data_IF_992963968421
#
_entry.id   IF_992963968421
#
_cell.length_a   1.000
_cell.length_b   1.000
_cell.length_c   1.000
_cell.angle_alpha   90.00
_cell.angle_beta   90.00
_cell.angle_gamma   90.00
#
_symmetry.space_group_name_H-M   'P 1'
#
loop_
_entity.id
_entity.type
_entity.pdbx_description
1 polymer ?
#
# COMPACT_ATOMS: atom_id res chain seq x y z
N UNK A 1 -8.25 23.53 22.22
CA UNK A 1 -8.52 22.52 21.43
C UNK A 1 -8.00 22.89 19.89
N UNK A 2 -7.22 22.33 18.77
CA UNK A 2 -6.88 22.78 17.67
C UNK A 2 -7.92 22.10 16.89
N UNK A 3 -8.95 23.30 15.62
CA UNK A 3 -10.05 22.46 15.30
C UNK A 3 -9.23 21.31 13.92
N UNK A 4 -9.84 20.19 13.98
CA UNK A 4 -9.68 19.75 12.56
C UNK A 4 -10.33 19.91 11.59
N UNK A 5 -9.28 19.31 10.44
CA UNK A 5 -10.40 19.90 9.29
C UNK A 5 -10.20 18.33 8.27
N UNK A 6 -11.10 18.17 7.49
CA UNK A 6 -11.20 17.24 6.43
C UNK A 6 -10.62 17.75 5.44
N UNK A 7 -9.67 16.35 4.83
CA UNK A 7 -8.44 16.82 3.54
C UNK A 7 -9.11 15.32 2.82
N UNK A 8 -9.25 15.29 1.97
CA UNK A 8 -9.29 14.09 0.53
C UNK A 8 -7.78 14.60 0.19
N UNK A 9 -7.16 13.41 0.05
CA UNK A 9 -5.95 13.20 -0.30
C UNK A 9 -6.13 12.02 -1.21
N UNK A 10 -5.29 12.07 -2.56
CA UNK A 10 -5.18 11.01 -3.58
C UNK A 10 -4.11 10.01 -3.39
N UNK A 11 -4.08 8.80 -3.63
CA UNK A 11 -2.98 7.68 -3.37
C UNK A 11 -3.05 7.34 -4.94
N UNK A 12 -1.92 7.01 -5.48
CA UNK A 12 -1.45 6.12 -6.65
C UNK A 12 -0.23 5.29 -6.95
N UNK A 13 -0.15 4.50 -7.26
CA UNK A 13 1.11 3.47 -7.78
C UNK A 13 0.78 2.77 -8.94
N UNK A 14 1.92 2.44 -9.49
CA UNK A 14 2.05 1.99 -10.61
C UNK A 14 3.49 0.86 -10.95
N UNK A 15 4.40 1.36 -9.47
CA UNK A 15 5.37 -0.10 -9.52
C UNK A 15 5.20 -0.88 -8.54
N UNK A 16 5.93 -1.72 -8.41
CA UNK A 16 6.27 -2.84 -7.22
C UNK A 16 4.68 -3.65 -6.91
N UNK A 17 4.45 -3.88 -5.31
CA UNK A 17 3.57 -4.17 -4.65
C UNK A 17 2.66 -3.29 -4.63
N UNK A 18 1.93 -2.85 -5.20
CA UNK A 18 0.94 -1.51 -5.68
C UNK A 18 0.14 -1.47 -4.89
N UNK A 19 -0.68 -2.48 -4.71
CA UNK A 19 -1.63 -2.55 -3.16
C UNK A 19 -1.36 -2.76 -1.99
N UNK A 20 -0.23 -3.29 -1.96
CA UNK A 20 0.52 -3.25 -0.74
C UNK A 20 1.12 -1.54 -0.01
N UNK A 21 1.89 -1.07 -1.26
CA UNK A 21 2.02 0.02 -1.17
C UNK A 21 1.29 1.29 -0.26
N UNK A 22 -0.11 1.26 -1.38
CA UNK A 22 -1.08 2.63 -0.63
C UNK A 22 -2.01 1.81 0.48
N UNK A 23 -1.37 0.76 0.83
CA UNK A 23 -2.14 0.07 1.97
C UNK A 23 -1.07 0.33 3.64
N UNK A 24 0.46 0.41 3.08
CA UNK A 24 1.20 0.75 4.19
C UNK A 24 1.10 2.52 4.41
N UNK A 25 0.89 3.22 3.10
CA UNK A 25 0.68 4.44 3.15
C UNK A 25 -0.30 5.40 3.86
N UNK A 26 -1.84 4.33 4.03
CA UNK A 26 -2.99 4.90 4.94
C UNK A 26 -2.11 4.32 6.24
N UNK A 27 -1.76 2.92 6.66
CA UNK A 27 -1.03 2.85 7.82
C UNK A 27 -0.27 3.93 8.52
N UNK A 28 0.96 4.30 7.78
CA UNK A 28 2.09 5.50 8.38
C UNK A 28 1.03 6.94 8.44
N UNK A 29 0.27 7.20 7.29
CA UNK A 29 -0.75 8.41 7.91
C UNK A 29 -1.50 8.07 9.35
N UNK A 30 -1.97 6.97 9.68
CA UNK A 30 -2.88 6.69 10.28
C UNK A 30 -2.22 6.72 11.85
N UNK A 31 -0.79 6.61 11.55
CA UNK A 31 0.13 6.39 12.78
C UNK A 31 0.74 7.65 13.18
N UNK A 32 0.72 8.55 12.05
CA UNK A 32 0.98 9.82 12.43
C UNK A 32 0.55 10.54 13.07
N UNK A 33 0.96 11.67 14.16
CA UNK A 33 -0.19 12.80 15.09
C UNK A 33 -0.40 13.80 14.00
N UNK A 34 -1.74 13.35 14.87
CA UNK A 34 -2.73 14.82 14.15
C UNK A 34 -3.74 14.81 12.90
N UNK A 35 -3.10 13.18 12.63
CA UNK A 35 -3.75 12.55 11.28
C UNK A 35 -4.54 11.20 11.83
N UNK A 36 -6.09 11.32 11.46
CA UNK A 36 -7.09 10.53 11.37
C UNK A 36 -7.51 9.97 9.79
N UNK A 37 -7.13 8.52 9.28
CA UNK A 37 -8.19 8.33 8.56
C UNK A 37 -9.41 7.43 8.55
N UNK A 38 -10.50 8.11 8.21
CA UNK A 38 -11.17 8.45 8.41
C UNK A 38 -12.48 7.05 7.72
N UNK A 39 -11.77 7.48 6.37
CA UNK A 39 -12.72 6.28 5.53
C UNK A 39 -11.46 6.63 4.47
N UNK A 40 -11.49 5.11 3.11
CA UNK A 40 -11.40 5.04 2.11
C UNK A 40 -11.78 4.64 0.83
N UNK A 41 -11.56 5.07 -0.55
CA UNK A 41 -12.33 4.38 -1.27
C UNK A 41 -11.94 2.98 -2.12
N UNK A 42 -12.59 2.65 -2.41
CA UNK A 42 -11.95 1.30 -3.52
C UNK A 42 -10.80 1.68 -4.30
N UNK A 43 -10.76 0.65 -4.58
CA UNK A 43 -9.08 0.94 -5.57
C UNK A 43 -9.60 0.73 -7.14
N UNK A 44 -9.03 1.93 -8.18
CA UNK A 44 -9.47 2.14 -8.74
C UNK A 44 -8.24 1.96 -10.15
N UNK A 45 -8.00 0.87 -11.15
CA UNK A 45 -6.77 1.02 -12.27
C UNK A 45 -7.49 1.73 -13.33
N UNK A 46 -6.45 2.26 -14.23
CA UNK A 46 -6.40 3.35 -15.07
C UNK A 46 -5.57 3.37 -15.75
N UNK A 47 -5.29 3.23 -17.04
CA UNK A 47 -4.43 4.05 -17.86
C UNK A 47 -3.40 4.96 -17.35
N UNK A 48 -2.28 4.85 -17.80
CA UNK A 48 -1.11 6.31 -17.44
C UNK A 48 -1.43 7.01 -18.18
N UNK A 49 -1.03 8.28 -17.53
CA UNK A 49 -1.49 9.47 -18.56
C UNK A 49 0.06 9.74 -18.87
N UNK A 50 0.57 9.98 -19.96
CA UNK A 50 2.14 10.83 -20.70
C UNK A 50 2.52 9.34 -21.14
N UNK A 51 3.65 9.11 -21.29
CA UNK A 51 4.47 7.82 -21.93
C UNK A 51 4.59 6.50 -21.50
N UNK A 52 4.62 5.84 -22.17
CA UNK A 52 3.95 4.15 -21.86
C UNK A 52 4.34 3.72 -20.94
N UNK A 53 3.72 3.66 -19.72
CA UNK A 53 4.26 2.62 -18.03
C UNK A 53 2.93 2.09 -17.78
N UNK A 54 3.44 1.42 -17.14
CA UNK A 54 2.56 0.18 -16.09
C UNK A 54 1.09 0.98 -15.86
N UNK A 55 0.46 0.42 -15.72
CA UNK A 55 -1.22 1.17 -15.53
C UNK A 55 -0.99 1.10 -13.95
N UNK A 56 -1.77 2.51 -13.86
CA UNK A 56 -2.24 3.02 -12.07
C UNK A 56 -2.90 2.01 -11.22
N UNK A 57 -2.72 1.76 -10.08
CA UNK A 57 -3.52 1.59 -9.46
C UNK A 57 -4.04 3.07 -8.07
N UNK A 58 -4.98 3.54 -8.08
CA UNK A 58 -5.54 4.58 -7.33
C UNK A 58 -6.93 4.69 -6.35
N UNK A 59 -6.42 5.36 -5.50
CA UNK A 59 -7.60 5.54 -4.57
C UNK A 59 -7.67 6.83 -3.81
N UNK A 60 -8.66 7.13 -3.09
CA UNK A 60 -8.67 8.15 -2.34
C UNK A 60 -8.47 8.02 -0.58
N UNK A 61 -8.44 8.78 0.08
CA UNK A 61 -8.65 9.05 1.58
C UNK A 61 -9.08 10.21 2.51
N UNK A 62 -10.20 10.17 2.82
CA UNK A 62 -10.45 11.59 3.62
C UNK A 62 -9.86 11.08 5.10
N UNK A 63 -8.81 12.21 5.14
CA UNK A 63 -8.09 12.43 6.37
C UNK A 63 -9.09 13.97 7.35
N UNK A 64 -8.89 13.19 8.61
CA UNK A 64 -9.42 14.42 9.75
C UNK A 64 -7.91 15.00 10.46
N UNK A 65 -7.78 16.32 10.20
CA UNK A 65 -6.15 16.52 10.70
C UNK A 65 -6.15 17.39 11.49
N UNK A 66 -4.79 18.10 12.22
CA UNK A 66 -5.19 18.84 12.83
C UNK A 66 -3.51 19.90 12.57
N UNK A 67 -2.72 19.19 11.27
CA UNK A 67 -2.11 19.55 10.21
C UNK A 67 -2.25 21.08 9.46
N UNK A 68 -1.59 21.65 9.74
CA UNK A 68 -1.36 23.13 8.75
C UNK A 68 -1.47 22.50 7.21
N UNK A 69 -2.07 23.19 5.98
CA UNK A 69 -1.74 22.01 5.07
C UNK A 69 -0.32 21.94 4.32
N UNK A 70 0.49 22.96 4.50
CA UNK A 70 2.60 22.34 4.36
C UNK A 70 2.42 21.82 4.91
N UNK A 71 2.29 21.30 6.63
CA UNK A 71 2.34 20.37 7.13
C UNK A 71 2.37 18.70 6.57
N UNK A 72 1.07 18.94 6.22
CA UNK A 72 0.68 17.50 5.76
C UNK A 72 1.31 17.86 4.74
N UNK A 73 1.13 18.19 3.81
CA UNK A 73 2.26 18.42 2.01
C UNK A 73 3.34 17.38 2.85
N UNK A 74 4.26 18.43 3.52
CA UNK A 74 5.99 17.95 3.68
C UNK A 74 5.09 16.23 4.34
N UNK A 75 4.36 15.82 5.19
CA UNK A 75 4.08 14.22 5.93
C UNK A 75 3.60 13.44 4.84
N UNK A 76 2.95 14.16 3.77
CA UNK A 76 2.57 12.99 2.53
C UNK A 76 3.82 12.69 1.71
N UNK A 77 4.50 13.52 1.65
CA UNK A 77 6.38 13.42 1.11
C UNK A 77 7.12 12.54 1.89
N UNK A 78 7.51 12.48 3.28
CA UNK A 78 8.45 11.79 3.62
C UNK A 78 7.81 10.26 3.31
N UNK A 79 6.32 10.14 3.95
CA UNK A 79 5.55 8.85 3.17
C UNK A 79 6.09 8.37 2.12
N UNK A 80 6.08 9.09 1.12
CA UNK A 80 6.56 8.59 -0.29
C UNK A 80 7.75 8.28 -0.27
N UNK A 81 8.72 9.07 0.75
CA UNK A 81 10.28 8.78 0.32
C UNK A 81 10.35 7.50 1.04
N UNK A 82 9.77 7.14 2.23
CA UNK A 82 10.09 5.97 3.34
C UNK A 82 9.27 4.45 2.55
N UNK A 83 8.52 5.00 1.66
CA UNK A 83 7.74 3.93 0.71
C UNK A 83 8.45 3.59 -0.61
N UNK A 84 9.59 3.88 -0.71
CA UNK A 84 10.37 3.88 -1.78
C UNK A 84 10.29 5.07 -3.32
N UNK A 85 9.74 5.98 -3.05
CA UNK A 85 9.68 6.61 -3.61
C UNK A 85 11.18 7.93 -4.37
N UNK A 86 11.46 7.39 -5.43
CA UNK A 86 12.87 7.99 -6.49
C UNK A 86 12.01 9.09 -7.59
N UNK A 87 12.70 10.46 -7.34
CA UNK A 87 12.33 11.41 -8.52
C UNK A 87 13.38 11.02 -9.30
N UNK A 88 13.25 10.33 -9.84
CA UNK A 88 13.81 9.88 -11.53
C UNK A 88 13.62 10.80 -13.12
N UNK A 89 11.98 10.90 -13.59
CA UNK A 89 11.73 11.70 -14.38
C UNK A 89 10.60 12.57 -14.18
N UNK A 90 9.94 13.54 -14.98
CA UNK A 90 8.93 14.44 -14.62
C UNK A 90 7.58 12.97 -15.55
N UNK A 91 6.78 12.87 -15.30
CA UNK A 91 5.65 11.85 -15.33
C UNK A 91 5.92 10.43 -15.65
N UNK A 92 6.96 9.83 -14.98
CA UNK A 92 7.76 8.82 -14.78
C UNK A 92 6.80 7.61 -13.84
N UNK A 93 6.84 6.82 -14.52
CA UNK A 93 6.80 5.62 -13.37
C UNK A 93 6.96 5.51 -11.89
N UNK A 94 6.20 5.19 -10.62
CA UNK A 94 6.83 5.47 -9.28
C UNK A 94 5.76 4.53 -8.20
N UNK A 95 6.92 4.33 -7.58
CA UNK A 95 5.80 3.02 -6.36
C UNK A 95 4.90 3.83 -5.59
N UNK A 96 4.92 5.02 -5.09
CA UNK A 96 3.83 6.38 -4.79
C UNK A 96 3.86 7.57 -5.03
N UNK A 97 2.91 7.85 -4.75
CA UNK A 97 2.22 9.27 -5.83
C UNK A 97 1.36 9.75 -4.49
N UNK A 98 1.18 10.38 -3.38
CA UNK A 98 0.41 10.87 -2.56
C UNK A 98 0.20 12.61 -2.69
N UNK A 99 -1.07 12.94 -2.98
CA UNK A 99 -1.32 14.14 -3.87
C UNK A 99 -2.84 14.51 -3.15
N UNK A 100 -2.10 15.94 -2.36
CA UNK A 100 -3.51 16.87 -1.18
C UNK A 100 -4.54 17.03 -2.22
N UNK A 101 -5.98 16.86 -2.71
CA UNK A 101 -6.92 16.53 -3.66
C UNK A 101 -7.61 18.20 -3.39
N UNK A 102 -8.48 18.07 -1.94
CA UNK A 102 -9.26 19.20 -1.48
C UNK A 102 -9.29 18.78 -0.20
N UNK A 103 -9.60 20.40 0.05
CA UNK A 103 -9.80 20.58 1.80
C UNK A 103 -11.02 21.33 2.01
N UNK A 104 -11.93 20.72 2.99
CA UNK A 104 -12.91 21.51 3.25
C UNK A 104 -13.41 22.50 3.48
N UNK A 105 -13.94 23.72 2.58
CA UNK A 105 -13.87 25.41 2.84
C UNK A 105 -12.86 25.85 2.73
N UNK A 106 -11.53 25.12 2.33
CA UNK A 106 -10.78 25.87 1.81
C UNK A 106 -9.71 25.94 0.62
N UNK A 107 -8.92 26.98 0.24
CA UNK A 107 -8.18 26.86 -0.87
C UNK A 107 -6.37 27.38 -0.35
N UNK A 108 -5.72 26.95 -0.82
CA UNK A 108 -4.62 27.03 -0.41
C UNK A 108 -3.68 27.60 -1.85
N UNK A 109 -2.95 28.35 -2.10
CA UNK A 109 -1.96 28.58 -3.81
C UNK A 109 -0.83 29.03 -2.64
N UNK A 110 0.03 28.66 -2.53
CA UNK A 110 1.42 28.27 -2.30
C UNK A 110 2.65 28.12 -3.16
N UNK A 111 4.00 28.11 -3.20
CA UNK A 111 4.45 27.62 -4.34
C UNK A 111 4.51 26.12 -4.23
N UNK A 112 4.48 25.40 -3.09
CA UNK A 112 4.81 24.16 -3.16
C UNK A 112 3.07 23.50 -2.71
N UNK A 113 1.91 23.97 -2.52
CA UNK A 113 1.19 23.34 -2.45
C UNK A 113 -0.17 24.60 -3.09
N UNK A 114 -1.18 23.73 -4.07
CA UNK A 114 -2.18 24.64 -4.31
C UNK A 114 -3.54 23.62 -4.77
N UNK A 115 -4.42 23.86 -3.63
CA UNK A 115 -5.63 23.15 -3.42
C UNK A 115 -7.08 23.84 -3.42
N UNK A 116 -7.92 23.44 -4.29
CA UNK A 116 -8.25 21.57 -5.01
C UNK A 116 -6.77 22.02 -5.80
N UNK A 117 -6.54 20.18 -6.24
CA UNK A 117 -5.17 20.16 -6.78
C UNK A 117 -6.03 20.82 -8.41
N UNK A 118 -4.67 21.20 -8.71
CA UNK A 118 -5.36 21.93 -10.62
C UNK A 118 -5.78 21.21 -11.30
N UNK A 119 -5.37 19.80 -11.44
CA UNK A 119 -5.81 19.01 -12.38
C UNK A 119 -7.12 17.93 -12.41
N UNK A 120 -7.66 18.21 -10.69
CA UNK A 120 -8.69 17.64 -10.19
C UNK A 120 -10.00 17.34 -11.09
N UNK A 121 -10.18 18.35 -11.57
CA UNK A 121 -11.69 18.40 -12.36
C UNK A 121 -11.62 18.17 -13.73
N UNK A 122 -10.04 17.80 -14.05
CA UNK A 122 -10.04 16.95 -15.46
C UNK A 122 -9.66 15.54 -15.17
N UNK A 123 -9.51 14.52 -13.99
CA UNK A 123 -9.07 13.45 -13.87
C UNK A 123 -10.03 12.58 -13.11
N UNK A 124 -10.32 11.51 -14.14
CA UNK A 124 -11.89 11.05 -13.53
C UNK A 124 -10.81 10.08 -12.48
N UNK A 125 -9.52 9.67 -12.41
CA UNK A 125 -9.40 8.47 -11.65
C UNK A 125 -8.93 9.41 -10.48
N UNK A 126 -8.82 10.73 -10.28
CA UNK A 126 -8.72 11.25 -9.00
C UNK A 126 -9.93 11.55 -8.51
N UNK A 127 -10.83 12.55 -9.02
CA UNK A 127 -12.09 12.57 -8.51
C UNK A 127 -13.61 11.29 -8.55
N UNK A 128 -13.12 10.55 -9.17
CA UNK A 128 -14.25 9.63 -8.90
C UNK A 128 -13.63 8.96 -7.48
N UNK A 129 -12.89 8.72 -6.82
CA UNK A 129 -12.14 8.11 -5.32
C UNK A 129 -12.72 9.25 -4.13
N UNK A 130 -12.53 10.50 -5.17
CA UNK A 130 -12.38 11.73 -4.01
C UNK A 130 -14.35 12.01 -3.39
N UNK A 131 -15.10 11.45 -4.89
CA UNK A 131 -16.69 11.68 -3.86
C UNK A 131 -16.98 10.48 -3.72
N UNK A 132 -16.14 9.11 -3.71
CA UNK A 132 -16.68 7.83 -3.19
C UNK A 132 -16.27 8.22 -1.09
N UNK A 133 -15.34 8.86 -1.06
CA UNK A 133 -15.01 9.31 0.14
C UNK A 133 -15.58 10.20 0.65
N UNK A 134 -15.86 11.58 -0.16
CA UNK A 134 -16.78 12.66 0.61
C UNK A 134 -18.03 13.06 -0.35
N UNK A 135 -18.63 12.16 -0.52
CA UNK A 135 -19.93 13.20 -1.19
C UNK A 135 -20.71 14.05 -1.82
N UNK A 136 -20.52 14.63 -0.33
CA UNK A 136 -20.97 16.31 -0.26
C UNK A 136 -19.85 16.84 -0.90
N UNK A 137 -18.66 16.91 -1.32
CA UNK A 137 -17.66 17.53 -1.47
C UNK A 137 -17.65 18.80 -3.02
N UNK A 138 -18.09 19.85 -2.45
CA UNK A 138 -17.95 21.18 -2.97
C UNK A 138 -16.61 21.77 -3.32
N UNK A 139 -16.59 22.11 -4.56
CA UNK A 139 -15.51 22.98 -5.28
C UNK A 139 -15.17 24.66 -4.34
N UNK A 140 -14.35 24.82 -3.54
CA UNK A 140 -14.18 25.85 -2.71
C UNK A 140 -14.30 27.46 -3.39
N UNK A 141 -13.96 27.16 -4.76
CA UNK A 141 -13.94 28.58 -5.70
C UNK A 141 -15.05 28.94 -5.71
N UNK A 142 -16.13 27.71 -6.49
CA UNK A 142 -17.70 28.58 -6.66
C UNK A 142 -18.74 27.86 -5.89
N UNK A 143 -18.55 27.34 -5.01
CA UNK A 143 -19.49 26.27 -4.33
C UNK A 143 -20.09 25.20 -5.14
N UNK A 144 -19.65 24.54 -6.55
CA UNK A 144 -20.42 23.75 -7.59
C UNK A 144 -19.83 22.05 -6.47
N UNK A 145 -20.95 21.28 -6.95
CA UNK A 145 -21.15 20.05 -6.02
C UNK A 145 -19.36 19.06 -7.33
N UNK A 146 -18.53 18.43 -6.84
CA UNK A 146 -17.53 18.07 -7.39
C UNK A 146 -18.24 16.55 -8.21
N UNK A 147 -19.35 15.90 -7.50
CA UNK A 147 -19.60 15.15 -8.60
C UNK A 147 -20.98 15.50 -10.06
N UNK A 148 -20.82 16.73 -9.73
CA UNK A 148 -20.82 17.83 -10.99
C UNK A 148 -20.25 17.69 -12.11
N UNK A 149 -19.09 17.65 -11.76
CA UNK A 149 -17.48 17.63 -11.96
C UNK A 149 -17.42 16.10 -12.81
N UNK A 150 -17.67 15.64 -12.36
CA UNK A 150 -17.45 14.42 -12.68
C UNK A 150 -18.76 13.75 -13.96
N UNK A 151 -19.92 13.73 -13.40
CA UNK A 151 -20.47 13.57 -14.87
C UNK A 151 -20.41 14.68 -15.98
N UNK A 152 -19.47 15.61 -15.85
CA UNK A 152 -19.04 15.93 -17.47
C UNK A 152 -17.81 15.79 -18.18
N UNK A 153 -17.45 14.64 -17.48
CA UNK A 153 -16.39 13.80 -17.68
C UNK A 153 -16.67 12.99 -18.75
N UNK A 154 -15.88 12.46 -20.03
CA UNK A 154 -15.94 11.35 -20.70
C UNK A 154 -15.48 10.41 -19.29
N UNK A 155 -15.90 9.37 -19.72
CA UNK A 155 -15.79 8.29 -18.77
C UNK A 155 -14.63 7.36 -19.43
N UNK A 156 -13.55 6.94 -18.83
CA UNK A 156 -12.40 6.08 -19.07
C UNK A 156 -13.19 4.88 -19.08
N UNK A 157 -13.38 3.94 -19.91
CA UNK A 157 -14.08 3.05 -20.56
C UNK A 157 -12.86 1.55 -20.26
N UNK A 158 -11.73 2.05 -19.82
CA UNK A 158 -10.76 1.34 -19.50
C UNK A 158 -9.94 1.04 -17.77
N UNK A 159 -11.06 1.70 -16.93
CA UNK A 159 -10.92 2.00 -15.70
C UNK A 159 -11.76 0.87 -15.25
N UNK A 160 -11.13 0.22 -14.24
CA UNK A 160 -12.14 -0.74 -13.69
C UNK A 160 -11.60 -0.28 -11.74
N UNK A 161 -13.11 -0.46 -11.25
CA UNK A 161 -12.78 -0.66 -9.49
C UNK A 161 -13.44 -1.97 -8.95
N UNK A 162 -12.78 -2.23 -7.95
CA UNK A 162 -11.99 -3.00 -7.05
C UNK A 162 -12.24 -3.07 -5.54
N UNK A 163 -12.64 -3.40 -4.32
CA UNK A 163 -12.31 -3.37 -3.04
C UNK A 163 -10.70 -3.52 -2.97
N UNK A 164 -10.30 -2.72 -1.64
CA UNK A 164 -8.89 -3.09 -1.18
C UNK A 164 -9.38 -4.41 -0.71
N UNK A 165 -8.59 -5.96 -1.43
CA UNK A 165 -8.32 -6.78 -0.73
C UNK A 165 -8.01 -6.79 0.90
N UNK A 166 -8.68 -7.69 1.41
CA UNK A 166 -8.58 -8.36 2.55
C UNK A 166 -6.93 -8.81 2.11
N UNK A 167 -5.73 -8.41 2.93
CA UNK A 167 -4.38 -9.11 2.35
C UNK A 167 -4.14 -10.54 1.87
N UNK A 168 -4.95 -11.40 2.35
CA UNK A 168 -5.05 -12.73 3.07
C UNK A 168 -6.34 -13.45 2.57
N UNK A 169 -6.47 -14.38 1.26
CA UNK A 169 -7.36 -15.37 1.67
C UNK A 169 -6.34 -16.47 2.39
N UNK A 170 -6.38 -16.18 3.59
CA UNK A 170 -5.37 -16.83 4.42
C UNK A 170 -6.21 -18.15 4.51
N UNK A 171 -5.76 -19.35 4.06
CA UNK A 171 -6.13 -20.80 3.66
C UNK A 171 -5.63 -21.51 5.19
N UNK A 172 -5.61 -21.87 6.39
CA UNK A 172 -4.55 -22.78 6.40
C UNK A 172 -4.26 -23.74 5.80
N UNK A 173 -3.10 -24.44 5.51
CA UNK A 173 -2.94 -26.18 5.05
C UNK A 173 -3.27 -26.67 6.78
N UNK A 174 -4.19 -27.36 6.68
CA UNK A 174 -3.81 -28.23 7.94
C UNK A 174 -2.94 -29.58 7.66
N UNK A 175 -2.34 -29.38 8.46
CA UNK A 175 -0.70 -30.24 8.71
C UNK A 175 -0.44 -30.41 10.09
N UNK A 176 -0.09 -31.67 10.38
CA UNK A 176 -0.86 -32.07 12.08
C UNK A 176 0.79 -31.69 12.97
N UNK A 177 1.99 -30.77 11.89
CA UNK A 177 3.40 -30.36 12.38
C UNK A 177 4.01 -29.23 11.88
N UNK A 178 3.34 -28.74 10.63
CA UNK A 178 3.79 -27.78 10.05
C UNK A 178 2.57 -26.38 9.91
N UNK A 179 3.28 -25.57 10.22
CA UNK A 179 2.16 -23.96 9.56
C UNK A 179 2.21 -23.74 8.06
N UNK A 180 1.00 -23.56 7.52
CA UNK A 180 1.07 -23.33 5.98
C UNK A 180 -0.04 -22.52 6.02
N UNK A 181 0.51 -21.76 4.42
CA UNK A 181 -0.91 -21.06 4.05
C UNK A 181 -0.91 -20.92 2.19
N UNK A 182 -2.19 -20.39 2.36
CA UNK A 182 -2.55 -19.95 0.43
C UNK A 182 -2.30 -18.94 0.77
N UNK A 183 -1.40 -17.76 -0.58
CA UNK A 183 -1.65 -16.65 -0.50
C UNK A 183 -2.40 -16.46 -1.84
N UNK A 184 -2.87 -15.34 -2.39
CA UNK A 184 -3.41 -14.52 -3.49
C UNK A 184 -3.35 -13.46 -3.51
N UNK A 185 -2.91 -12.71 -4.94
CA UNK A 185 -2.60 -11.47 -5.20
C UNK A 185 -2.56 -11.02 -6.66
N UNK A 186 -3.46 -10.28 -7.15
CA UNK A 186 -3.31 -9.31 -8.78
C UNK A 186 -2.17 -9.30 -9.27
N UNK A 187 -1.02 -9.48 -8.67
CA UNK A 187 0.36 -9.58 -8.91
C UNK A 187 1.68 -10.20 -8.91
N UNK A 188 2.20 -10.58 -9.04
CA UNK A 188 3.34 -10.99 -7.89
C UNK A 188 4.16 -10.51 -6.94
N UNK A 189 4.23 -8.78 -7.15
CA UNK A 189 5.30 -8.51 -6.06
C UNK A 189 4.34 -8.29 -4.87
N UNK A 190 2.89 -8.06 -5.26
CA UNK A 190 1.59 -7.99 -4.21
C UNK A 190 1.60 -9.18 -3.65
N UNK A 191 1.92 -10.64 -4.80
CA UNK A 191 1.84 -11.73 -3.70
C UNK A 191 3.38 -11.87 -2.58
N UNK A 192 3.98 -11.28 -3.04
CA UNK A 192 5.42 -11.25 -2.23
C UNK A 192 5.06 -10.85 -1.13
N UNK A 193 4.72 -9.57 -1.31
CA UNK A 193 3.96 -8.86 0.31
C UNK A 193 2.94 -9.34 1.05
N UNK A 194 2.16 -9.99 0.15
CA UNK A 194 1.41 -10.35 0.90
C UNK A 194 1.75 -11.95 1.92
N UNK A 195 2.31 -12.34 1.21
CA UNK A 195 3.15 -13.71 1.73
C UNK A 195 4.02 -13.39 3.12
N UNK A 196 4.23 -11.96 2.92
CA UNK A 196 5.37 -11.64 4.04
C UNK A 196 4.29 -11.34 5.16
N UNK A 197 3.25 -10.67 4.86
CA UNK A 197 2.54 -10.39 6.03
C UNK A 197 1.61 -11.60 6.72
N UNK A 198 1.45 -12.66 5.59
CA UNK A 198 0.65 -13.68 6.63
C UNK A 198 1.27 -14.37 7.35
N UNK A 199 2.95 -14.29 6.95
CA UNK A 199 3.96 -14.72 7.91
C UNK A 199 4.46 -14.55 8.85
N UNK A 200 4.18 -12.82 9.02
CA UNK A 200 4.53 -11.99 10.63
C UNK A 200 2.95 -12.13 10.96
N UNK A 201 1.52 -12.40 10.55
CA UNK A 201 0.14 -12.39 11.20
C UNK A 201 0.22 -14.22 11.65
N UNK A 202 0.75 -14.93 11.12
CA UNK A 202 1.39 -16.10 12.10
C UNK A 202 1.99 -15.78 13.46
N UNK A 203 3.06 -14.97 13.05
CA UNK A 203 3.99 -14.38 15.05
C UNK A 203 2.92 -13.69 15.57
N UNK A 204 2.33 -12.85 15.31
CA UNK A 204 1.81 -11.91 16.21
C UNK A 204 0.65 -11.40 15.29
N UNK A 205 -0.46 -10.93 16.25
CA UNK A 205 -1.23 -9.92 15.52
C UNK A 205 -1.54 -8.59 15.08
N UNK A 206 -1.21 -8.42 13.71
CA UNK A 206 -0.67 -7.54 12.64
C UNK A 206 -1.99 -5.95 13.13
N UNK A 207 -2.76 -6.56 13.73
CA UNK A 207 -3.54 -5.24 13.90
C UNK A 207 -3.73 -4.66 15.55
N UNK A 208 -2.67 -5.33 16.19
CA UNK A 208 -1.97 -4.47 17.72
C UNK A 208 -0.89 -3.82 17.29
N UNK A 209 -0.46 -4.09 15.89
CA UNK A 209 1.22 -3.28 15.95
C UNK A 209 0.64 -2.18 15.30
N UNK A 210 1.31 -1.00 15.80
CA UNK A 210 1.48 0.22 15.08
C UNK A 210 2.60 0.35 14.58
N UNK A 211 3.19 0.94 13.61
CA UNK A 211 4.02 0.84 13.07
C UNK A 211 5.37 1.98 13.45
N UNK A 212 5.99 1.91 13.68
CA UNK A 212 7.11 3.18 14.42
C UNK A 212 8.52 2.49 13.92
N UNK A 213 8.94 1.37 13.38
CA UNK A 213 10.05 0.88 12.69
C UNK A 213 9.46 0.43 11.19
N UNK A 214 10.78 0.21 10.36
CA UNK A 214 10.97 0.04 9.06
C UNK A 214 12.18 -0.10 8.81
N UNK A 215 12.63 -1.73 8.15
CA UNK A 215 13.25 -2.47 7.82
C UNK A 215 13.39 -2.23 6.00
N UNK A 216 14.71 -2.18 5.30
CA UNK A 216 14.75 -2.17 4.01
C UNK A 216 15.16 -4.14 4.25
N UNK A 217 14.68 -4.20 2.70
CA UNK A 217 15.38 -6.13 2.76
C UNK A 217 15.16 -5.69 1.19
N UNK A 218 16.61 -6.38 1.02
CA UNK A 218 17.06 -6.83 -0.64
C UNK A 218 17.48 -8.19 -0.53
N UNK A 219 17.08 -9.14 -1.40
CA UNK A 219 17.45 -10.47 -1.61
C UNK A 219 18.14 -10.29 -3.28
N UNK A 220 19.40 -11.08 -3.81
CA UNK A 220 19.63 -11.55 -4.70
C UNK A 220 19.35 -12.40 -5.25
N UNK A 221 18.86 -12.97 -6.51
CA UNK A 221 17.54 -14.32 -7.43
C UNK A 221 18.80 -14.25 -8.53
N UNK A 222 19.24 -15.66 -8.48
CA UNK A 222 19.89 -16.60 -9.97
C UNK A 222 18.64 -15.52 -11.13
N UNK A 223 18.70 -15.11 -12.38
CA UNK A 223 18.11 -14.82 -13.55
C UNK A 223 17.08 -15.82 -14.07
N UNK A 224 17.36 -16.89 -14.01
CA UNK A 224 17.22 -18.19 -14.28
C UNK A 224 16.08 -18.93 -13.34
N UNK A 225 16.23 -18.34 -11.73
CA UNK A 225 15.19 -18.58 -10.58
C UNK A 225 13.93 -18.77 -11.33
N UNK A 226 13.22 -19.61 -10.61
CA UNK A 226 11.56 -20.06 -11.09
C UNK A 226 11.01 -19.04 -9.39
N UNK A 227 9.71 -18.68 -9.64
CA UNK A 227 8.85 -17.80 -8.87
C UNK A 227 8.87 -18.70 -7.39
N UNK A 228 9.00 -20.01 -7.77
CA UNK A 228 8.91 -20.78 -6.06
C UNK A 228 10.89 -20.00 -5.55
N UNK A 229 11.41 -20.08 -6.16
CA UNK A 229 13.08 -19.80 -5.36
C UNK A 229 13.45 -18.62 -4.94
N UNK A 230 12.37 -17.58 -6.08
CA UNK A 230 12.19 -16.23 -5.93
C UNK A 230 10.99 -15.93 -4.24
N UNK A 231 10.20 -16.87 -3.95
CA UNK A 231 9.17 -16.49 -2.68
C UNK A 231 10.16 -17.33 -1.80
N UNK A 232 10.83 -18.04 -1.41
CA UNK A 232 11.47 -18.98 -1.25
C UNK A 232 12.64 -18.04 -0.11
N UNK A 233 13.36 -17.35 -1.05
CA UNK A 233 14.69 -16.49 -0.71
C UNK A 233 13.88 -15.14 -0.30
N UNK A 234 12.97 -14.24 -1.04
CA UNK A 234 12.42 -13.76 -0.01
C UNK A 234 11.70 -13.49 1.41
N UNK A 235 10.72 -14.83 1.45
CA UNK A 235 10.09 -15.25 3.05
C UNK A 235 11.78 -15.51 4.02
N UNK A 236 12.20 -16.33 3.43
CA UNK A 236 13.56 -16.46 4.41
C UNK A 236 14.16 -15.20 4.71
N UNK A 237 14.18 -14.57 4.00
CA UNK A 237 14.98 -12.88 4.30
C UNK A 237 14.01 -12.18 5.50
N UNK A 238 12.59 -12.13 4.79
CA UNK A 238 11.83 -11.64 5.84
C UNK A 238 11.69 -12.42 7.03
N UNK A 239 11.74 -13.56 6.94
CA UNK A 239 11.96 -14.49 8.75
C UNK A 239 13.04 -14.16 9.62
N UNK A 240 14.10 -13.94 8.44
CA UNK A 240 15.28 -13.67 9.58
C UNK A 240 14.93 -11.91 10.38
N UNK A 241 14.14 -11.34 9.80
CA UNK A 241 13.93 -10.04 10.06
C UNK A 241 13.27 -10.05 11.40
N UNK A 242 12.05 -10.97 11.28
CA UNK A 242 10.73 -11.08 12.05
C UNK A 242 11.46 -11.93 13.60
N UNK A 243 11.96 -12.97 13.31
CA UNK A 243 13.17 -14.13 14.22
C UNK A 243 14.45 -12.62 15.07
N UNK A 244 15.36 -12.71 14.26
CA UNK A 244 16.43 -12.29 14.86
C UNK A 244 16.14 -10.76 15.12
N UNK A 245 15.61 -10.10 14.14
CA UNK A 245 15.55 -8.44 14.33
C UNK A 245 14.28 -8.24 15.29
N UNK A 246 13.78 -9.43 15.92
CA UNK A 246 12.68 -9.62 16.44
C UNK A 246 11.24 -8.08 16.15
N UNK A 247 11.16 -8.43 14.74
CA UNK A 247 10.49 -7.29 14.43
C UNK A 247 8.62 -8.07 14.57
N UNK A 248 7.84 -7.24 15.02
CA UNK A 248 6.62 -7.35 15.09
C UNK A 248 5.84 -6.76 13.18
N UNK A 249 5.72 -7.44 12.52
CA UNK A 249 5.37 -7.06 11.14
C UNK A 249 3.85 -6.61 11.35
N UNK A 250 3.80 -5.45 10.66
CA UNK A 250 2.12 -4.71 10.11
C UNK A 250 1.88 -4.63 9.05
N UNK A 251 2.87 -4.50 7.77
CA UNK A 251 3.40 -4.49 6.47
C UNK A 251 4.21 -4.89 6.07
N UNK A 252 4.19 -5.26 4.83
CA UNK A 252 5.56 -5.78 4.15
C UNK A 252 5.04 -5.01 2.53
N UNK A 253 6.29 -4.27 2.07
CA UNK A 253 6.31 -3.85 0.90
C UNK A 253 7.65 -4.47 -0.08
N UNK A 254 7.32 -4.63 -1.42
CA UNK A 254 7.85 -5.03 -2.82
C UNK A 254 8.35 -3.47 -3.27
N UNK A 255 9.03 -2.93 -3.52
CA UNK A 255 9.36 -1.59 -4.57
C UNK A 255 9.91 -2.37 -5.67
N UNK A 256 10.46 -3.54 -6.04
CA UNK A 256 10.96 -3.72 -7.45
C UNK A 256 11.08 -5.06 -7.09
N UNK A 257 10.70 -6.33 -7.84
CA UNK A 257 10.32 -7.51 -8.41
C UNK A 257 11.19 -7.89 -9.72
N UNK A 258 12.61 -7.44 -9.91
CA UNK A 258 13.56 -7.49 -10.83
C UNK A 258 14.19 -8.55 -11.63
N UNK A 259 14.86 -9.07 -12.53
CA UNK A 259 15.43 -10.64 -12.66
C UNK A 259 16.17 -10.60 -11.87
N UNK A 260 17.13 -9.33 -11.28
CA UNK A 260 18.37 -9.72 -10.33
C UNK A 260 17.69 -9.99 -9.05
N UNK A 261 16.52 -9.80 -8.93
CA UNK A 261 16.47 -10.09 -7.45
C UNK A 261 15.03 -9.24 -6.86
N UNK A 262 14.98 -9.28 -5.46
CA UNK A 262 13.80 -8.22 -5.07
C UNK A 262 14.20 -7.31 -4.04
N UNK A 263 13.60 -6.10 -4.25
CA UNK A 263 13.91 -4.94 -3.18
C UNK A 263 12.34 -4.47 -2.69
N UNK A 264 12.30 -4.34 -1.34
CA UNK A 264 11.12 -3.86 -0.56
C UNK A 264 11.45 -3.64 0.87
N UNK A 265 10.49 -3.21 1.71
CA UNK A 265 10.58 -2.63 3.42
C UNK A 265 9.49 -3.91 3.88
N UNK A 266 10.10 -4.32 5.26
CA UNK A 266 8.85 -4.65 6.45
C UNK A 266 8.49 -3.10 7.39
N UNK A 267 7.31 -3.05 7.46
CA UNK A 267 7.09 -1.61 8.41
C UNK A 267 6.38 -2.20 9.78
N UNK A 268 6.50 -2.00 10.91
CA UNK A 268 6.75 -2.89 11.99
C UNK A 268 6.70 -2.18 13.28
N UNK A 269 6.91 -2.70 14.41
CA UNK A 269 7.34 -2.47 15.86
C UNK A 269 8.48 -3.18 16.63
N UNK A 270 9.03 -3.01 17.30
CA UNK A 270 10.04 -4.04 18.25
C UNK A 270 8.94 -4.76 19.07
N UNK A 271 8.98 -6.22 18.53
CA UNK A 271 8.63 -7.00 19.63
C UNK A 271 8.46 -7.03 20.85
N UNK A 272 7.40 -6.48 21.15
CA UNK A 272 7.03 -6.74 22.62
C UNK A 272 6.21 -7.19 22.94
N UNK A 273 6.25 -8.31 23.86
CA UNK A 273 5.26 -9.49 24.35
C UNK A 273 4.57 -9.10 25.25
N UNK A 274 4.58 -8.06 25.96
CA UNK A 274 3.82 -6.88 26.84
C UNK A 274 2.52 -6.54 26.18
N UNK A 275 2.99 -5.94 25.07
CA UNK A 275 1.76 -5.22 24.15
C UNK A 275 1.65 -6.69 22.84
N UNK A 276 2.17 -7.21 22.24
CA UNK A 276 2.05 -7.93 21.12
C UNK A 276 1.79 -9.42 22.28
N UNK A 277 0.33 -10.01 21.54
CA UNK A 277 -0.12 -11.05 21.54
C UNK A 277 1.08 -12.65 20.62
N UNK A 278 1.95 -13.05 21.05
CA UNK A 278 2.87 -14.06 20.04
C UNK A 278 1.87 -15.51 20.01
N UNK A 279 1.97 -15.69 18.53
CA UNK A 279 0.82 -16.92 18.83
C UNK A 279 1.86 -17.82 18.22
N UNK A 280 2.73 -18.28 17.37
CA UNK A 280 4.04 -19.07 17.11
C UNK A 280 5.20 -18.37 17.10
N UNK A 281 5.99 -19.36 16.92
CA UNK A 281 7.77 -19.55 16.94
C UNK A 281 8.19 -19.84 15.81
N UNK A 282 8.22 -19.28 14.78
CA UNK A 282 8.50 -20.16 13.09
C UNK A 282 10.14 -20.50 13.10
N UNK A 283 10.68 -21.15 12.47
CA UNK A 283 11.91 -21.85 12.06
C UNK A 283 12.54 -21.56 11.23
N UNK A 284 11.85 -22.01 10.17
CA UNK A 284 12.12 -21.70 8.71
C UNK A 284 11.25 -22.17 7.61
N UNK A 285 11.44 -21.50 6.62
CA UNK A 285 10.71 -21.70 5.34
C UNK A 285 11.30 -22.73 4.71
N UNK A 286 10.32 -23.27 4.37
CA UNK A 286 10.46 -25.56 3.46
C UNK A 286 10.15 -25.09 2.24
N UNK A 287 10.88 -26.04 1.31
CA UNK A 287 10.82 -26.23 0.16
C UNK A 287 9.28 -27.69 -0.10
N UNK A 288 8.69 -27.87 1.16
CA UNK A 288 7.96 -28.80 1.28
C UNK A 288 6.40 -28.59 0.75
N UNK A 289 6.06 -28.41 -0.38
CA UNK A 289 5.11 -28.16 -1.00
C UNK A 289 5.00 -26.95 -1.39
N UNK A 290 6.10 -25.88 -1.22
CA UNK A 290 6.10 -24.46 -1.56
C UNK A 290 5.72 -24.89 -3.45
N UNK A 291 4.52 -23.81 -3.53
CA UNK A 291 4.11 -23.26 -4.83
C UNK A 291 4.13 -22.31 -5.45
N UNK A 292 4.76 -21.05 -6.23
CA UNK A 292 4.08 -20.16 -6.93
C UNK A 292 3.80 -20.25 -8.32
N UNK A 293 2.37 -19.74 -8.53
CA UNK A 293 1.61 -19.89 -9.95
C UNK A 293 0.79 -18.86 -10.02
N UNK A 294 0.42 -18.76 -11.56
CA UNK A 294 -0.71 -17.43 -12.16
C UNK A 294 -1.44 -18.46 -11.90
N UNK A 295 -2.73 -18.06 -11.56
CA UNK A 295 -4.47 -18.32 -10.73
C UNK A 295 -5.36 -17.31 -11.54
N UNK A 296 -5.33 -17.79 -12.80
CA UNK A 296 -6.43 -17.21 -13.85
C UNK A 296 -5.69 -15.38 -13.81
N UNK A 297 -6.29 -14.41 -13.57
CA UNK A 297 -5.82 -13.00 -13.81
C UNK A 297 -4.90 -12.68 -12.19
N UNK A 298 -4.83 -13.60 -11.87
CA UNK A 298 -4.35 -12.99 -10.62
C UNK A 298 -2.94 -14.04 -10.35
N UNK A 299 -2.21 -13.98 -8.78
CA UNK A 299 -1.35 -15.04 -8.35
C UNK A 299 -1.56 -15.58 -7.37
N UNK A 300 -0.78 -16.68 -6.92
CA UNK A 300 -1.47 -17.90 -5.97
C UNK A 300 0.02 -18.56 -5.34
N UNK A 301 0.50 -18.43 -4.20
CA UNK A 301 1.42 -19.03 -3.20
C UNK A 301 0.92 -20.12 -2.45
N UNK A 302 1.49 -21.20 -2.11
CA UNK A 302 1.75 -22.17 -1.06
C UNK A 302 2.57 -22.27 -0.65
N UNK A 303 2.86 -22.10 0.86
CA UNK A 303 3.95 -22.27 1.77
C UNK A 303 4.08 -22.46 2.78
N UNK A 304 4.63 -23.85 3.16
CA UNK A 304 4.63 -24.38 4.22
C UNK A 304 6.19 -24.00 5.26
N UNK A 305 5.64 -24.13 6.53
CA UNK A 305 6.76 -23.19 7.69
C UNK A 305 7.16 -23.83 8.65
N UNK A 306 8.05 -24.35 8.82
CA UNK A 306 8.54 -25.26 10.12
C UNK A 306 8.35 -24.47 11.38
N UNK A 307 7.74 -24.82 12.60
CA UNK A 307 7.13 -24.62 13.59
C UNK A 307 8.52 -24.70 15.21
#
# INVERSE_FOLDING_TARGET
MKTHTEVVIGLGSNLGSREALLRAALDLLAASSGVEVVTRSRLYESAPVGPPQPRYLNAAALLRTTLEPTELMALLLDVERSLGRERRERWGPRTLDLDCLWIRDAQVATPSLVVPHPELLAREFALRPLIEVCPDAVDPRDGAPLARALASLSPDATMTARPFEAAFAHQPLLHTADEGFVARASDRADLLAASAEVMGALIVDAQSVTPTRSVSVSVSIDREAGDDERMFTWLSEVLYHLDAGRLALRRAVVFDDGPEGVRGALFGADLDESKHTVRSALKAVTWHALEVSPDGDAWRAQVVIDV
#
